data_IF_683003569325
#
_entry.id   IF_683003569325
#
_cell.length_a   1.000
_cell.length_b   1.000
_cell.length_c   1.000
_cell.angle_alpha   90.00
_cell.angle_beta   90.00
_cell.angle_gamma   90.00
#
_symmetry.space_group_name_H-M   'P 1'
#
loop_
_entity.id
_entity.type
_entity.pdbx_description
1 polymer ?
#
# COMPACT_ATOMS: atom_id res chain seq x y z
N UNK A 1 -21.32 -8.80 -0.70
CA UNK A 1 -20.25 -7.73 -0.48
C UNK A 1 -20.19 -6.39 -0.36
N UNK A 2 -20.33 -5.71 -0.15
CA UNK A 2 -20.32 -3.99 -0.22
C UNK A 2 -19.10 -3.65 -0.14
N UNK A 3 -18.58 -2.67 -1.16
CA UNK A 3 -17.86 -2.07 -0.59
C UNK A 3 -17.88 -0.68 -0.53
N UNK A 4 -17.09 -0.21 0.78
CA UNK A 4 -16.89 1.11 1.32
C UNK A 4 -15.05 2.17 1.22
N UNK A 5 -15.32 3.07 1.35
CA UNK A 5 -14.38 4.45 1.27
C UNK A 5 -14.11 5.60 1.62
N UNK A 6 -13.24 5.76 2.79
CA UNK A 6 -13.26 7.10 3.84
C UNK A 6 -12.23 7.72 2.86
N UNK A 7 -12.93 8.58 3.00
CA UNK A 7 -11.49 9.85 2.40
C UNK A 7 -11.78 10.94 3.68
N UNK A 8 -10.65 11.09 4.46
CA UNK A 8 -10.16 12.36 5.94
C UNK A 8 -9.92 13.30 5.61
N UNK A 9 -10.35 14.74 4.78
CA UNK A 9 -9.98 15.90 4.25
C UNK A 9 -9.92 16.56 5.63
N UNK A 10 -8.46 16.94 6.09
CA UNK A 10 -7.72 17.89 6.75
C UNK A 10 -7.19 19.29 6.26
N UNK A 11 -8.30 20.45 7.59
CA UNK A 11 -7.53 21.81 7.27
C UNK A 11 -6.67 22.36 6.94
N UNK A 12 -5.54 21.29 7.88
CA UNK A 12 -4.04 21.45 7.75
C UNK A 12 -3.10 20.31 7.57
N UNK A 13 -1.92 20.31 8.08
CA UNK A 13 -0.88 19.28 7.41
C UNK A 13 -1.19 18.07 8.03
N UNK A 14 -0.84 16.99 7.58
CA UNK A 14 -0.94 15.63 8.44
C UNK A 14 -0.41 15.52 9.18
N UNK A 15 -0.60 15.14 10.64
CA UNK A 15 -0.31 14.86 11.38
C UNK A 15 1.09 13.66 11.26
N UNK A 16 2.10 14.06 11.70
CA UNK A 16 2.94 12.82 12.20
C UNK A 16 2.99 11.91 12.38
N UNK A 17 3.41 10.43 12.31
CA UNK A 17 3.56 9.50 12.16
C UNK A 17 3.70 8.88 14.26
N UNK A 18 3.11 8.32 14.69
CA UNK A 18 3.35 8.54 16.26
C UNK A 18 2.87 9.48 16.74
N UNK A 19 2.31 10.68 16.55
CA UNK A 19 2.49 11.91 16.86
C UNK A 19 0.84 11.50 17.63
N UNK A 20 0.51 12.37 19.04
CA UNK A 20 -0.70 12.59 19.94
C UNK A 20 -1.92 12.95 19.25
N UNK A 21 -1.50 13.86 18.05
CA UNK A 21 -2.61 14.40 17.04
C UNK A 21 -3.34 13.89 16.18
N UNK A 22 -2.00 12.67 15.87
CA UNK A 22 -2.16 11.50 14.58
C UNK A 22 -3.54 10.28 15.53
N UNK A 23 -3.39 10.24 16.93
CA UNK A 23 -3.66 9.41 17.65
C UNK A 23 -5.04 9.83 17.84
N UNK A 24 -5.07 10.75 18.10
CA UNK A 24 -6.65 11.44 18.45
C UNK A 24 -7.22 11.63 17.31
N UNK A 25 -6.56 11.79 16.10
CA UNK A 25 -7.37 12.03 14.88
C UNK A 25 -7.74 10.38 14.87
N UNK A 26 -7.53 9.53 14.17
CA UNK A 26 -7.88 7.88 14.49
C UNK A 26 -8.80 7.51 15.56
N UNK A 27 -8.60 8.19 16.80
CA UNK A 27 -9.45 7.22 17.95
C UNK A 27 -10.96 7.53 17.27
N UNK A 28 -11.01 9.65 17.14
CA UNK A 28 -12.04 9.95 16.76
C UNK A 28 -12.81 9.25 15.68
N UNK A 29 -11.89 9.05 14.40
CA UNK A 29 -12.14 8.38 13.31
C UNK A 29 -13.02 7.18 13.54
N UNK A 30 -12.82 6.06 14.82
CA UNK A 30 -12.38 5.10 15.49
C UNK A 30 -14.07 5.51 15.94
N UNK A 31 -14.58 6.30 16.76
CA UNK A 31 -15.76 6.38 17.38
C UNK A 31 -16.81 6.58 16.32
N UNK A 32 -16.52 7.54 15.11
CA UNK A 32 -17.26 7.31 14.12
C UNK A 32 -17.67 6.09 13.36
N UNK A 33 -16.91 5.37 13.49
CA UNK A 33 -16.78 4.09 12.42
C UNK A 33 -17.55 3.03 13.48
N UNK A 34 -17.49 2.90 14.49
CA UNK A 34 -18.35 2.03 15.78
C UNK A 34 -19.74 2.62 16.01
N UNK A 35 -19.83 3.68 15.01
CA UNK A 35 -21.67 4.05 15.05
C UNK A 35 -22.42 3.16 14.36
N UNK A 36 -21.80 2.64 13.19
CA UNK A 36 -22.04 2.01 11.88
C UNK A 36 -22.42 0.24 11.90
N UNK A 37 -22.22 0.25 13.57
CA UNK A 37 -22.43 -1.13 14.28
C UNK A 37 -21.59 -2.64 13.10
N UNK A 38 -21.05 -2.04 13.01
CA UNK A 38 -19.98 -3.17 11.94
C UNK A 38 -20.09 -3.32 10.13
N UNK A 39 -21.01 -2.26 9.86
CA UNK A 39 -21.11 -2.37 8.58
C UNK A 39 -20.05 -1.80 7.51
N UNK A 40 -18.95 -0.88 8.25
CA UNK A 40 -18.12 -0.34 7.80
C UNK A 40 -16.92 -1.00 8.73
N UNK A 41 -15.69 -1.39 7.86
CA UNK A 41 -14.88 -1.91 8.98
C UNK A 41 -13.47 -1.48 7.70
N UNK A 42 -12.52 -0.26 8.55
CA UNK A 42 -11.91 -0.26 7.84
C UNK A 42 -10.47 -0.69 7.55
N UNK A 43 -9.86 -0.29 6.44
CA UNK A 43 -8.05 -1.11 6.63
C UNK A 43 -7.26 0.09 6.61
N UNK A 44 -5.91 -0.59 6.03
CA UNK A 44 -4.82 0.51 5.43
C UNK A 44 -4.48 0.48 4.14
N UNK A 45 -4.49 1.76 3.89
CA UNK A 45 -4.76 2.63 2.73
C UNK A 45 -3.92 3.72 2.51
N UNK A 46 -3.98 4.37 1.79
CA UNK A 46 -2.91 5.41 1.06
C UNK A 46 -3.21 6.32 2.73
N UNK A 47 -1.88 6.52 2.98
CA UNK A 47 -1.85 7.63 3.81
C UNK A 47 -2.11 7.19 5.51
N UNK A 48 -2.30 5.85 5.63
CA UNK A 48 -2.35 5.55 6.82
C UNK A 48 -1.51 3.84 7.15
N UNK A 49 -1.59 3.97 8.00
CA UNK A 49 -0.50 3.35 8.84
C UNK A 49 -1.12 1.81 9.56
N UNK A 50 -0.32 1.09 10.38
CA UNK A 50 -0.76 -0.40 11.19
C UNK A 50 -1.56 0.72 12.15
N UNK A 51 -0.66 1.34 12.88
CA UNK A 51 -0.82 1.74 14.07
C UNK A 51 -2.06 2.59 14.15
N UNK A 52 -2.45 3.29 12.84
CA UNK A 52 -3.80 4.14 13.00
C UNK A 52 -4.99 3.36 13.15
N UNK A 53 -4.85 1.81 12.35
CA UNK A 53 -5.75 0.92 12.40
C UNK A 53 -5.81 0.47 14.31
N UNK A 54 -4.90 0.19 14.84
CA UNK A 54 -4.65 -0.33 16.13
C UNK A 54 -5.47 0.75 16.85
N UNK A 55 -5.22 2.47 16.59
CA UNK A 55 -5.70 3.39 17.17
C UNK A 55 -7.32 2.91 17.54
N UNK A 56 -7.66 2.84 16.09
CA UNK A 56 -9.40 2.72 15.36
C UNK A 56 -9.89 1.91 16.26
N UNK A 57 -9.27 0.77 16.12
CA UNK A 57 -9.44 -0.78 17.24
C UNK A 57 -9.74 -0.39 18.80
N UNK A 58 -8.05 0.16 19.53
CA UNK A 58 -8.08 0.28 20.73
C UNK A 58 -8.61 1.73 21.35
N UNK A 59 -8.79 2.66 21.35
CA UNK A 59 -9.17 3.69 21.13
C UNK A 59 -10.72 4.09 20.87
N UNK A 60 -10.40 3.72 20.01
CA UNK A 60 -12.20 4.15 18.57
C UNK A 60 -13.11 3.33 18.98
N UNK A 61 -12.77 1.76 19.63
CA UNK A 61 -14.00 0.78 19.63
C UNK A 61 -14.28 0.32 18.96
N UNK A 62 -13.86 0.74 17.02
CA UNK A 62 -14.22 -0.11 16.61
C UNK A 62 -13.18 -1.36 15.73
N UNK A 63 -14.03 -2.04 14.93
CA UNK A 63 -13.27 -3.54 14.03
C UNK A 63 -12.48 -2.85 12.78
N UNK A 64 -11.09 -3.24 12.47
CA UNK A 64 -10.44 -2.29 11.94
C UNK A 64 -9.75 -3.83 11.28
N UNK A 65 -9.74 -3.87 9.95
CA UNK A 65 -8.59 -5.13 9.32
C UNK A 65 -7.48 -4.71 9.22
N UNK A 66 -6.67 -5.43 9.41
CA UNK A 66 -5.08 -5.36 8.83
C UNK A 66 -4.59 -4.65 9.87
N UNK A 67 -4.85 -4.81 11.21
CA UNK A 67 -4.25 -3.99 12.60
C UNK A 67 -3.55 -4.73 12.88
N UNK A 68 -2.76 -5.55 12.29
CA UNK A 68 -1.83 -6.81 13.12
C UNK A 68 -0.68 -6.78 12.03
N UNK A 69 -1.09 -6.72 10.68
CA UNK A 69 -0.11 -7.59 10.03
C UNK A 69 -0.39 -6.66 8.33
N UNK A 70 0.42 -5.59 7.83
CA UNK A 70 0.56 -5.11 6.91
C UNK A 70 0.19 -5.72 5.76
N UNK A 71 -1.39 -5.55 4.66
CA UNK A 71 -1.53 -6.54 3.48
C UNK A 71 -0.69 -6.09 2.63
N UNK A 72 0.25 -5.19 2.24
CA UNK A 72 1.03 -4.79 1.41
C UNK A 72 1.96 -5.82 0.65
N UNK A 73 2.83 -6.84 1.20
CA UNK A 73 3.31 -8.03 0.70
C UNK A 73 2.42 -8.64 -0.11
N UNK A 74 1.52 -9.05 0.39
CA UNK A 74 0.28 -10.13 -0.42
C UNK A 74 -0.27 -9.40 -1.31
N UNK A 75 -0.41 -7.95 -1.24
CA UNK A 75 -0.81 -6.88 -2.46
C UNK A 75 0.02 -7.44 -3.43
N UNK A 76 1.25 -6.77 -3.30
CA UNK A 76 2.49 -7.62 -4.21
C UNK A 76 3.02 -8.60 -5.15
N UNK A 77 2.71 -9.19 -3.58
CA UNK A 77 2.83 -10.92 -4.91
C UNK A 77 1.87 -10.93 -5.14
N UNK A 78 0.26 -10.85 -5.64
CA UNK A 78 -0.85 -11.06 -6.01
C UNK A 78 -0.58 -10.08 -7.55
N UNK A 79 0.03 -8.88 -7.30
CA UNK A 79 0.33 -8.35 -8.83
C UNK A 79 1.36 -8.86 -9.50
N UNK A 80 2.29 -9.26 -9.18
CA UNK A 80 4.05 -9.92 -10.12
C UNK A 80 3.44 -11.31 -9.82
N UNK A 81 2.44 -11.96 -9.31
CA UNK A 81 1.85 -13.09 -9.88
C UNK A 81 0.70 -12.72 -11.50
N UNK A 82 0.39 -11.86 -11.19
CA UNK A 82 -0.17 -11.90 -12.01
C UNK A 82 0.28 -10.54 -13.63
N UNK A 83 1.65 -10.35 -13.31
CA UNK A 83 2.27 -9.74 -14.20
C UNK A 83 2.93 -10.62 -14.94
N UNK A 84 3.42 -11.70 -14.01
CA UNK A 84 3.89 -13.19 -14.98
C UNK A 84 3.66 -13.89 -15.58
N UNK A 85 1.66 -14.22 -15.52
CA UNK A 85 0.78 -14.99 -15.88
C UNK A 85 0.70 -14.10 -17.21
N UNK A 86 0.21 -12.59 -17.77
CA UNK A 86 0.41 -11.94 -18.11
C UNK A 86 1.55 -11.62 -19.49
N UNK A 87 3.15 -11.81 -18.90
CA UNK A 87 4.39 -11.80 -19.23
C UNK A 87 4.35 -13.06 -20.23
N UNK A 88 4.11 -14.28 -19.53
CA UNK A 88 4.31 -15.36 -20.14
C UNK A 88 2.89 -15.45 -21.31
N UNK A 89 2.11 -15.23 -21.31
CA UNK A 89 0.38 -15.50 -22.20
C UNK A 89 1.44 -14.62 -23.36
N UNK A 90 2.19 -13.52 -22.98
CA UNK A 90 2.03 -12.63 -24.36
C UNK A 90 3.83 -12.85 -25.04
N UNK A 91 4.42 -13.47 -23.96
CA UNK A 91 6.26 -13.65 -24.62
C UNK A 91 6.46 -14.97 -24.46
N UNK A 92 5.64 -15.80 -24.24
CA UNK A 92 6.13 -17.07 -23.71
C UNK A 92 6.84 -17.47 -22.74
N UNK A 93 7.66 -18.93 -22.50
CA UNK A 93 8.25 -19.32 -21.68
C UNK A 93 9.30 -18.15 -20.11
N UNK A 94 9.91 -17.31 -20.92
CA UNK A 94 10.24 -16.25 -20.40
C UNK A 94 9.60 -15.47 -19.28
N UNK A 95 9.14 -15.39 -19.47
CA UNK A 95 7.98 -14.51 -18.17
C UNK A 95 8.29 -12.74 -18.01
N UNK A 96 9.12 -12.59 -17.19
CA UNK A 96 9.65 -11.25 -17.12
C UNK A 96 10.95 -10.86 -17.24
N UNK A 97 11.71 -11.84 -17.49
CA UNK A 97 13.15 -11.72 -18.24
C UNK A 97 13.26 -11.03 -19.25
N UNK A 98 14.09 -10.07 -19.19
CA UNK A 98 14.83 -9.08 -20.46
C UNK A 98 13.17 -8.25 -20.59
N UNK A 99 12.23 -8.40 -19.99
CA UNK A 99 10.79 -7.14 -20.27
C UNK A 99 11.40 -5.86 -19.67
N UNK A 100 10.80 -4.39 -20.07
CA UNK A 100 10.88 -3.59 -19.66
C UNK A 100 9.66 -2.82 -18.86
N UNK A 101 9.68 -2.93 -17.67
CA UNK A 101 8.42 -2.83 -16.60
C UNK A 101 8.42 -0.86 -15.61
N UNK A 102 7.57 -0.89 -16.33
CA UNK A 102 7.51 0.41 -15.46
C UNK A 102 6.82 0.63 -14.33
N UNK A 103 7.31 1.19 -12.86
CA UNK A 103 6.11 1.25 -11.70
C UNK A 103 5.98 2.36 -11.41
N UNK A 104 4.94 3.07 -11.61
CA UNK A 104 4.50 4.33 -11.26
C UNK A 104 4.21 4.45 -9.62
N UNK A 105 4.32 5.02 -8.63
CA UNK A 105 4.21 4.55 -7.34
C UNK A 105 5.20 4.02 -6.62
N UNK A 106 6.64 4.31 -5.81
CA UNK A 106 7.04 3.53 -5.08
C UNK A 106 6.97 3.61 -3.34
N UNK A 107 5.86 3.24 -2.98
CA UNK A 107 5.06 2.97 -1.90
C UNK A 107 5.37 1.51 -1.36
N UNK A 108 4.44 0.88 -0.25
CA UNK A 108 5.09 -0.39 0.32
C UNK A 108 4.41 -1.37 -1.08
N UNK A 109 3.52 -1.07 -1.47
CA UNK A 109 3.31 -1.75 -2.99
C UNK A 109 4.18 -1.90 -3.76
N UNK A 110 4.40 -0.44 -4.46
CA UNK A 110 4.75 -0.55 -5.69
C UNK A 110 6.01 -1.35 -5.64
N UNK A 111 7.01 -0.89 -4.13
CA UNK A 111 8.86 -0.94 -4.18
C UNK A 111 8.70 -2.76 -4.01
N UNK A 112 7.51 -3.35 -3.20
CA UNK A 112 8.22 -4.78 -3.54
C UNK A 112 7.56 -5.28 -4.77
N UNK A 113 6.70 -4.82 -5.52
CA UNK A 113 6.73 -5.64 -6.95
C UNK A 113 7.99 -5.08 -7.99
N UNK A 114 8.64 -3.49 -7.64
CA UNK A 114 9.36 -3.55 -8.89
C UNK A 114 10.95 -3.94 -8.18
N UNK A 115 10.52 -4.67 -6.54
CA UNK A 115 12.03 -5.52 -6.98
C UNK A 115 11.44 -7.06 -7.09
N UNK A 116 10.39 -7.33 -7.05
CA UNK A 116 9.80 -9.29 -7.38
C UNK A 116 10.34 -8.64 -8.83
N UNK A 117 9.61 -7.99 -9.80
CA UNK A 117 10.03 -7.89 -11.21
C UNK A 117 11.50 -7.94 -11.72
N UNK A 118 12.07 -6.95 -11.02
CA UNK A 118 13.47 -7.17 -11.32
C UNK A 118 14.40 -8.37 -10.79
N UNK A 119 14.01 -9.29 -9.96
CA UNK A 119 14.68 -10.42 -9.45
C UNK A 119 14.24 -11.68 -10.47
N UNK A 120 12.92 -11.41 -11.04
CA UNK A 120 13.09 -12.13 -12.26
C UNK A 120 13.54 -12.06 -13.36
N UNK A 121 14.38 -10.76 -13.29
CA UNK A 121 15.20 -10.26 -14.83
C UNK A 121 14.52 -9.23 -15.36
N UNK A 122 13.46 -8.55 -14.81
CA UNK A 122 13.15 -7.21 -15.74
C UNK A 122 14.23 -6.28 -15.62
N UNK A 123 14.15 -5.45 -16.64
CA UNK A 123 15.03 -3.74 -16.71
C UNK A 123 13.35 -2.80 -15.92
N UNK A 124 13.07 -2.56 -14.90
CA UNK A 124 12.87 -1.72 -14.09
C UNK A 124 12.80 -0.56 -14.09
N UNK A 125 11.89 0.45 -14.27
CA UNK A 125 11.83 1.77 -14.34
C UNK A 125 10.64 2.24 -12.97
N UNK A 126 11.35 3.21 -12.14
CA UNK A 126 10.37 3.32 -10.55
C UNK A 126 10.20 5.09 -11.42
N UNK A 127 9.14 5.02 -10.96
CA UNK A 127 8.62 6.43 -11.20
C UNK A 127 7.65 6.74 -10.34
N UNK A 128 8.19 8.09 -9.57
CA UNK A 128 7.37 9.16 -7.84
C UNK A 128 7.41 10.38 -8.28
N UNK A 129 6.67 11.17 -7.44
CA UNK A 129 6.31 12.43 -7.48
C UNK A 129 8.15 12.97 -7.24
N UNK A 130 8.35 13.45 -8.14
CA UNK A 130 10.26 14.13 -8.28
C UNK A 130 11.16 13.41 -8.71
N UNK A 131 10.86 12.40 -8.69
CA UNK A 131 12.29 11.37 -9.54
C UNK A 131 11.48 9.86 -10.29
N UNK A 132 12.87 9.66 -10.99
CA UNK A 132 12.97 8.35 -12.04
C UNK A 132 14.04 7.57 -11.78
N UNK A 133 13.72 6.47 -11.24
CA UNK A 133 14.89 5.51 -10.83
C UNK A 133 14.86 4.06 -11.98
N UNK A 134 15.88 4.04 -12.59
CA UNK A 134 16.40 2.92 -13.55
C UNK A 134 16.91 1.66 -12.69
N UNK A 135 16.30 0.60 -12.90
CA UNK A 135 17.33 -0.70 -12.27
C UNK A 135 18.65 -0.77 -12.74
N UNK A 136 19.67 -1.26 -11.75
CA UNK A 136 21.12 -1.15 -12.56
C UNK A 136 21.71 0.47 -12.62
N UNK A 137 21.39 1.03 -12.29
CA UNK A 137 22.17 2.31 -12.26
C UNK A 137 21.93 3.28 -10.27
N UNK A 138 21.31 2.69 -9.78
CA UNK A 138 20.87 3.10 -8.56
C UNK A 138 20.46 2.30 -7.38
N UNK A 139 21.29 2.28 -6.33
CA UNK A 139 21.28 1.13 -5.34
C UNK A 139 19.31 1.73 -4.90
N UNK A 140 18.78 1.23 -5.06
CA UNK A 140 17.06 1.12 -4.23
C UNK A 140 17.34 1.90 -2.95
N UNK A 141 16.67 2.97 -3.08
CA UNK A 141 16.23 3.88 -1.83
C UNK A 141 16.78 3.61 -0.52
N UNK A 142 17.20 4.92 0.21
CA UNK A 142 17.33 5.00 1.35
C UNK A 142 15.61 5.82 1.73
#
# INVERSE_FOLDING_TARGET
>A
TGGAKSVVVLDGPVPAPGSPERRALFARFGEMIARTAGTYIPGVDMGTLLEDMQTIRDDGGARAFCDEVSPSPFTARGVYAAMRAAAVHHHGEGGLSGAEVVVQGVGSVGEEVARLAHGDGARVTSVTQGAVSVSGVTPWLR
#
